data_IF_264337585611
#
_entry.id   IF_264337585611
#
_cell.length_a   1.000
_cell.length_b   1.000
_cell.length_c   1.000
_cell.angle_alpha   90.00
_cell.angle_beta   90.00
_cell.angle_gamma   90.00
#
_symmetry.space_group_name_H-M   'P 1'
#
loop_
_entity.id
_entity.type
_entity.pdbx_description
1 polymer ?
#
# COMPACT_ATOMS: atom_id res chain seq x y z
N UNK A 1 14.48 -12.18 -6.37
CA UNK A 1 13.44 -11.35 -5.54
C UNK A 1 13.83 -10.80 -4.45
N UNK A 2 15.05 -11.24 -3.74
CA UNK A 2 15.66 -10.90 -2.55
C UNK A 2 16.86 -9.31 -3.22
N UNK A 3 17.17 -9.38 -4.09
CA UNK A 3 17.90 -8.81 -4.22
C UNK A 3 17.33 -6.89 -5.03
N UNK A 4 16.31 -7.45 -5.63
CA UNK A 4 14.70 -6.79 -6.39
C UNK A 4 14.17 -5.52 -5.27
N UNK A 5 13.92 -6.72 -3.93
CA UNK A 5 13.71 -5.95 -2.56
C UNK A 5 14.45 -5.37 -2.10
N UNK A 6 15.48 -5.61 -2.09
CA UNK A 6 16.88 -4.35 -1.70
C UNK A 6 16.99 -3.28 -2.49
N UNK A 7 16.76 -3.27 -3.70
CA UNK A 7 16.82 -2.14 -4.51
C UNK A 7 15.88 -1.44 -4.29
N UNK A 8 14.10 -2.30 -4.06
CA UNK A 8 13.54 -1.15 -3.92
C UNK A 8 13.54 -0.27 -2.44
N UNK A 9 14.03 -1.10 -1.49
CA UNK A 9 14.43 -0.84 -0.05
C UNK A 9 14.84 0.54 -0.05
N UNK A 10 15.95 0.51 -0.90
CA UNK A 10 17.30 2.03 -1.01
C UNK A 10 16.54 2.85 -2.09
N UNK A 11 15.55 2.50 -2.56
CA UNK A 11 14.57 3.36 -3.40
C UNK A 11 13.63 4.62 -2.52
N UNK A 12 13.30 3.71 -1.94
CA UNK A 12 11.89 3.93 -0.87
C UNK A 12 12.81 4.90 0.38
N UNK A 13 14.10 4.40 0.83
CA UNK A 13 14.60 5.33 2.01
C UNK A 13 15.14 6.40 1.26
N UNK A 14 15.45 6.73 -0.15
CA UNK A 14 15.53 8.13 -0.43
C UNK A 14 14.43 8.90 -0.49
N UNK A 15 13.40 8.13 -0.21
CA UNK A 15 11.91 9.12 -0.26
C UNK A 15 11.86 10.14 1.00
N UNK A 16 12.28 11.74 1.20
CA UNK A 16 12.33 12.54 2.07
C UNK A 16 10.66 12.89 2.21
N UNK A 17 10.14 13.18 3.50
CA UNK A 17 9.21 13.94 3.75
C UNK A 17 9.35 14.55 4.85
N UNK A 18 8.53 16.09 5.25
CA UNK A 18 8.61 16.11 6.32
C UNK A 18 8.14 15.48 7.69
N UNK A 19 9.12 15.57 8.71
CA UNK A 19 8.33 14.13 10.04
C UNK A 19 6.86 15.21 10.29
N UNK A 20 5.72 13.75 10.75
CA UNK A 20 4.79 14.08 10.74
C UNK A 20 3.69 14.84 10.29
N UNK A 21 4.76 15.42 8.80
CA UNK A 21 3.35 16.11 8.15
C UNK A 21 2.08 14.64 8.01
N UNK A 22 0.63 14.71 7.76
CA UNK A 22 -0.15 13.97 7.18
C UNK A 22 -0.37 13.32 5.83
N UNK A 23 -0.88 12.67 5.91
CA UNK A 23 -1.07 12.19 4.26
C UNK A 23 -2.00 12.91 3.39
N UNK A 24 -1.77 13.15 2.29
CA UNK A 24 -2.63 14.09 1.91
C UNK A 24 -3.70 13.08 1.02
N UNK A 25 -4.60 13.79 0.47
CA UNK A 25 -6.00 12.86 0.63
C UNK A 25 -5.70 11.87 -0.61
N UNK A 26 -5.02 12.37 -1.64
CA UNK A 26 -4.65 11.07 -2.84
C UNK A 26 -4.01 9.67 -2.29
N UNK A 27 -2.94 9.92 -1.20
CA UNK A 27 -2.30 9.30 -0.64
C UNK A 27 -3.35 8.39 0.02
N UNK A 28 -4.19 9.10 0.63
CA UNK A 28 -4.63 8.47 1.74
C UNK A 28 -5.96 7.64 0.89
N UNK A 29 -6.35 7.64 0.02
CA UNK A 29 -7.38 6.87 -0.43
C UNK A 29 -6.77 5.18 -1.02
N UNK A 30 -5.37 5.28 -1.56
CA UNK A 30 -4.51 4.48 -2.01
C UNK A 30 -3.69 3.11 -0.59
N UNK A 31 -3.60 4.14 0.68
CA UNK A 31 -3.32 3.68 1.79
C UNK A 31 -5.03 3.05 2.45
N UNK A 32 -5.69 3.31 2.51
CA UNK A 32 -7.31 2.89 2.27
C UNK A 32 -7.76 1.76 1.45
N UNK A 33 -7.54 1.79 0.58
CA UNK A 33 -7.50 0.88 -0.85
C UNK A 33 -7.08 -0.24 -0.20
N UNK A 34 -5.18 -0.50 0.19
CA UNK A 34 -5.02 -1.65 0.74
C UNK A 34 -5.43 -2.07 1.70
N UNK A 35 -5.51 -1.05 2.76
CA UNK A 35 -5.95 -1.75 4.10
C UNK A 35 -7.34 -2.13 4.12
N UNK A 36 -7.91 -1.61 3.57
CA UNK A 36 -9.98 -2.33 3.54
C UNK A 36 -10.22 -3.29 2.73
N UNK A 37 -9.26 -3.45 1.54
CA UNK A 37 -9.68 -4.32 0.48
C UNK A 37 -8.60 -4.95 0.13
N UNK A 38 -7.52 -5.10 0.63
CA UNK A 38 -6.09 -6.12 0.57
C UNK A 38 -5.53 -6.95 1.88
N UNK A 39 -5.07 -5.46 2.79
CA UNK A 39 -4.33 -5.80 4.12
C UNK A 39 -4.26 -5.33 5.01
N UNK A 40 -4.60 -5.50 6.04
CA UNK A 40 -4.08 -4.87 7.38
C UNK A 40 -3.05 -5.19 7.45
N UNK A 41 -2.09 -5.92 7.25
CA UNK A 41 -1.21 -6.14 7.41
C UNK A 41 0.41 -6.34 6.36
N UNK A 42 0.23 -5.71 5.79
CA UNK A 42 1.12 -5.43 4.47
C UNK A 42 2.62 -6.09 4.77
N UNK A 43 3.06 -7.04 4.06
CA UNK A 43 4.71 -7.48 4.46
C UNK A 43 5.22 -5.77 3.87
N UNK A 44 6.89 -6.39 4.31
CA UNK A 44 7.45 -5.48 4.20
C UNK A 44 7.48 -4.95 2.90
N UNK A 45 7.97 -5.77 2.19
CA UNK A 45 8.26 -5.63 1.01
C UNK A 45 7.10 -4.72 -0.21
N UNK A 46 6.06 -5.09 0.60
CA UNK A 46 4.76 -4.27 -0.26
C UNK A 46 4.76 -3.10 0.43
N UNK A 47 5.16 -2.76 1.67
CA UNK A 47 4.73 -1.45 2.17
C UNK A 47 6.08 -0.45 1.65
N UNK A 48 6.88 -0.95 1.20
CA UNK A 48 8.14 -0.35 0.12
C UNK A 48 7.32 0.31 -0.79
N UNK A 49 7.04 -0.58 -1.91
CA UNK A 49 6.14 -0.66 -3.15
C UNK A 49 4.98 0.49 -2.76
N UNK A 50 4.44 0.41 -1.62
CA UNK A 50 3.55 1.59 -2.07
C UNK A 50 3.95 2.61 -1.48
N UNK A 51 5.39 3.22 -0.71
CA UNK A 51 5.80 4.18 -0.71
C UNK A 51 6.82 4.65 -1.84
N UNK A 52 7.16 3.85 -2.42
CA UNK A 52 7.38 4.38 -4.06
C UNK A 52 6.36 4.79 -4.72
N UNK A 53 5.12 3.99 -4.84
CA UNK A 53 4.32 4.73 -5.88
C UNK A 53 3.19 5.46 -4.91
N UNK A 54 3.01 6.06 -3.76
CA UNK A 54 2.73 7.21 -3.47
C UNK A 54 3.78 8.52 -2.83
N UNK A 55 4.96 8.32 -3.70
CA UNK A 55 5.75 9.19 -3.16
C UNK A 55 6.08 9.34 -1.61
N UNK A 56 5.42 8.41 -0.71
CA UNK A 56 5.55 8.78 0.52
C UNK A 56 6.73 8.00 1.39
N UNK A 57 7.93 8.53 2.40
CA UNK A 57 8.12 8.05 3.26
C UNK A 57 8.16 6.57 3.72
N UNK A 58 8.87 5.49 3.51
CA UNK A 58 8.61 4.46 4.02
C UNK A 58 8.25 4.55 5.56
N UNK A 59 9.10 5.05 6.75
CA UNK A 59 8.41 5.06 7.82
C UNK A 59 7.09 5.77 8.13
N UNK A 60 6.79 6.24 7.55
CA UNK A 60 5.26 7.06 7.65
C UNK A 60 4.56 5.92 6.93
N UNK A 61 4.80 5.58 6.08
CA UNK A 61 4.12 4.35 5.49
C UNK A 61 3.63 3.02 6.74
N UNK A 62 4.89 3.04 7.19
CA UNK A 62 4.66 1.96 8.19
C UNK A 62 4.13 2.54 9.12
N UNK A 63 4.25 3.49 9.50
CA UNK A 63 2.92 4.40 11.24
C UNK A 63 2.10 4.49 10.96
N UNK A 64 1.38 4.43 9.33
CA UNK A 64 0.27 4.87 8.93
C UNK A 64 -0.09 3.57 9.49
N UNK A 65 0.05 2.60 8.53
CA UNK A 65 -0.96 1.08 8.69
C UNK A 65 -0.68 1.06 10.49
N UNK A 66 0.41 1.17 11.27
CA UNK A 66 0.39 0.57 12.73
C UNK A 66 -0.81 1.32 13.14
N UNK A 67 -0.74 2.83 13.17
CA UNK A 67 -1.84 3.81 13.96
C UNK A 67 -3.31 3.04 13.25
N UNK A 68 -3.71 2.95 12.57
CA UNK A 68 -4.59 2.63 11.95
C UNK A 68 -5.47 1.33 12.26
N UNK A 69 -4.50 0.11 12.40
CA UNK A 69 -4.91 -0.87 13.24
C UNK A 69 -5.10 -0.90 15.03
N UNK A 70 -4.50 0.05 15.20
CA UNK A 70 -4.77 0.37 16.77
C UNK A 70 -6.19 1.37 16.85
N UNK A 71 -6.30 2.24 15.75
CA UNK A 71 -7.99 3.05 15.73
C UNK A 71 -9.28 1.59 15.48
N UNK A 72 -8.35 0.93 14.36
CA UNK A 72 -9.48 -0.11 13.75
C UNK A 72 -8.66 -0.87 13.91
N UNK A 73 -9.53 -1.81 15.26
CA UNK A 73 -9.68 -3.63 15.23
C UNK A 73 -9.83 -4.29 14.57
N UNK A 74 -10.96 -4.32 13.61
CA UNK A 74 -11.91 -5.21 12.95
C UNK A 74 -11.47 -5.61 11.39
N UNK A 75 -12.89 -6.47 11.09
CA UNK A 75 -12.40 -6.58 9.97
C UNK A 75 -12.12 -8.60 9.54
N UNK A 76 -12.55 -8.92 9.22
CA UNK A 76 -12.24 -10.19 8.70
C UNK A 76 -10.75 -10.73 7.96
N UNK A 77 -9.58 -11.65 8.49
CA UNK A 77 -8.78 -11.55 7.59
C UNK A 77 -8.10 -13.12 7.81
N UNK A 78 -7.98 -13.95 5.89
CA UNK A 78 -7.60 -14.96 5.98
C UNK A 78 -5.75 -15.14 5.50
N UNK A 79 -5.45 -15.92 6.03
CA UNK A 79 -4.10 -16.08 6.53
C UNK A 79 -3.88 -17.20 5.00
N UNK A 80 -2.86 -16.82 4.26
CA UNK A 80 -2.33 -17.39 2.91
C UNK A 80 -0.60 -17.31 2.83
N UNK A 81 -0.25 -17.27 1.83
CA UNK A 81 1.16 -16.71 1.33
C UNK A 81 1.41 -16.06 -0.22
N UNK A 82 2.05 -15.42 -0.02
CA UNK A 82 2.58 -14.95 -1.64
C UNK A 82 3.39 -16.37 -2.59
N UNK A 83 3.53 -15.56 -4.01
CA UNK A 83 4.21 -16.42 -4.99
C UNK A 83 5.73 -16.52 -3.94
N UNK A 84 5.96 -15.08 -3.49
CA UNK A 84 7.39 -15.16 -3.21
C UNK A 84 8.10 -15.78 -1.48
N UNK A 85 6.46 -16.55 -1.19
CA UNK A 85 6.57 -17.02 0.33
C UNK A 85 6.49 -16.34 1.62
N UNK A 86 5.79 -14.84 0.88
CA UNK A 86 5.79 -14.26 2.36
C UNK A 86 4.36 -14.37 3.30
N UNK A 87 4.18 -15.30 4.52
CA UNK A 87 2.99 -15.09 5.31
C UNK A 87 2.11 -13.54 5.09
N UNK A 88 0.66 -13.57 4.45
CA UNK A 88 0.04 -12.56 4.76
C UNK A 88 -1.01 -12.96 5.12
N UNK A 89 -1.72 -11.57 5.01
CA UNK A 89 -3.17 -12.07 6.00
C UNK A 89 -4.20 -11.07 4.98
N UNK A 90 -4.94 -11.64 4.37
CA UNK A 90 -5.60 -11.19 3.23
C UNK A 90 -7.27 -10.81 3.49
N UNK A 91 -7.59 -9.42 3.25
CA UNK A 91 -8.70 -9.42 3.52
C UNK A 91 -9.81 -10.24 2.03
N UNK A 92 -11.14 -10.67 2.45
CA UNK A 92 -12.16 -11.63 1.82
C UNK A 92 -12.34 -11.09 0.51
N UNK A 93 -12.32 -9.82 -0.50
CA UNK A 93 -11.85 -8.97 -1.61
C UNK A 93 -10.55 -9.83 -2.27
N UNK A 94 -9.39 -9.72 -1.60
CA UNK A 94 -8.47 -10.01 -1.70
C UNK A 94 -8.29 -11.30 -2.64
N UNK A 95 -8.78 -12.08 -1.86
CA UNK A 95 -8.87 -14.00 -1.97
C UNK A 95 -9.29 -14.33 -3.54
N UNK A 96 -10.56 -13.00 -4.30
CA UNK A 96 -10.98 -13.07 -5.41
C UNK A 96 -10.02 -13.01 -6.56
N UNK A 97 -8.45 -12.33 -6.35
CA UNK A 97 -7.94 -12.08 -7.17
C UNK A 97 -6.46 -13.32 -7.53
N UNK A 98 -5.84 -13.84 -8.53
CA UNK A 98 -4.83 -14.36 -8.54
C UNK A 98 -3.79 -14.69 -7.40
N UNK A 99 -3.03 -15.63 -7.46
CA UNK A 99 -2.08 -15.66 -6.08
C UNK A 99 -1.05 -14.21 -6.58
N UNK A 100 -1.40 -13.94 -4.94
CA UNK A 100 -0.42 -12.30 -4.87
C UNK A 100 0.82 -12.94 -4.97
N UNK A 101 1.58 -11.42 -5.62
CA UNK A 101 2.86 -11.64 -5.41
C UNK A 101 3.40 -10.13 -5.87
N UNK A 102 4.90 -10.01 -5.01
CA UNK A 102 5.01 -8.32 -5.31
C UNK A 102 4.84 -7.50 -6.64
N UNK A 103 4.89 -8.28 -7.88
CA UNK A 103 4.88 -7.49 -8.91
C UNK A 103 3.33 -7.94 -9.07
N UNK A 104 2.37 -8.47 -9.00
CA UNK A 104 0.98 -8.52 -8.54
C UNK A 104 0.24 -6.65 -8.07
N UNK A 105 0.89 -7.29 -6.71
CA UNK A 105 0.73 -5.87 -5.71
C UNK A 105 1.38 -4.78 -6.70
N UNK A 106 2.11 -4.23 -6.73
CA UNK A 106 2.46 -3.13 -7.63
C UNK A 106 2.06 -2.50 -8.56
N UNK A 107 1.73 -3.74 -9.40
CA UNK A 107 0.43 -2.85 -10.51
C UNK A 107 -0.89 -2.93 -10.12
N UNK A 108 -1.84 -3.65 -8.68
CA UNK A 108 -2.61 -3.63 -8.42
C UNK A 108 -2.78 -1.94 -7.91
N UNK A 109 -1.34 -1.51 -7.01
CA UNK A 109 -1.38 0.04 -5.80
C UNK A 109 -1.49 0.41 -7.66
N UNK A 110 -0.07 0.48 -8.45
CA UNK A 110 -0.08 1.57 -9.64
C UNK A 110 -1.55 1.94 -10.54
N UNK A 111 -2.15 1.06 -10.47
CA UNK A 111 -3.63 1.07 -11.58
C UNK A 111 -4.42 1.67 -10.13
N UNK A 112 -4.35 1.44 -9.47
CA UNK A 112 -5.09 2.46 -8.63
C UNK A 112 -5.08 3.78 -7.75
N UNK A 113 -3.79 4.13 -7.96
CA UNK A 113 -3.29 5.27 -7.55
C UNK A 113 -3.72 6.17 -8.69
N UNK A 114 -3.27 5.31 -10.37
CA UNK A 114 -3.64 6.35 -11.73
C UNK A 114 -5.55 6.73 -11.36
N UNK A 115 -5.87 5.41 -11.11
CA UNK A 115 -7.15 5.98 -11.16
C UNK A 115 -7.82 7.00 -10.18
N UNK A 116 -7.28 7.21 -8.71
CA UNK A 116 -7.49 8.14 -7.45
C UNK A 116 -6.97 9.59 -8.19
N UNK A 117 -5.86 9.71 -8.81
CA UNK A 117 -5.17 10.97 -9.38
C UNK A 117 -6.13 11.27 -10.58
N UNK A 118 -6.79 10.14 -11.71
CA UNK A 118 -7.58 11.39 -12.39
C UNK A 118 -8.92 11.66 -12.11
N UNK A 119 -9.31 10.39 -11.14
CA UNK A 119 -10.40 10.75 -10.00
C UNK A 119 -11.00 12.33 -9.18
N UNK A 120 -9.22 12.55 -9.23
CA UNK A 120 -9.31 13.47 -7.95
C UNK A 120 -9.23 15.40 -8.91
N UNK A 121 -8.66 15.05 -10.13
CA UNK A 121 -8.52 16.00 -11.36
C UNK A 121 -9.63 16.16 -11.56
N UNK A 122 -10.34 15.34 -11.96
CA UNK A 122 -11.76 15.80 -12.83
C UNK A 122 -13.07 16.65 -11.74
N UNK A 123 -12.75 15.92 -10.20
CA UNK A 123 -13.33 16.70 -9.40
C UNK A 123 -13.17 18.26 -9.36
N UNK A 124 -11.51 18.27 -9.09
CA UNK A 124 -11.23 19.55 -9.21
C UNK A 124 -11.60 20.27 -10.67
N UNK A 125 -11.65 20.03 -11.43
CA UNK A 125 -12.24 20.84 -13.23
C UNK A 125 -13.86 20.91 -13.03
N UNK A 126 -14.93 20.08 -12.17
CA UNK A 126 -15.71 20.37 -11.96
C UNK A 126 -16.51 21.59 -10.87
N UNK A 127 -15.78 22.17 -9.70
CA UNK A 127 -15.56 23.18 -9.10
C UNK A 127 -15.01 24.56 -9.91
#
# INVERSE_FOLDING_TARGET
MQARRRLFMERAMRIKSLDNSPVNDHQLHVLRMVYDQITMYPPESWMVLIAIVIRRAFKQVKNWFSNERQKNKEGKNVRTETKEGDKVRLRPLALQCPQWSDDFFEEVVMIYDYKVLMDLRANDSSN
#
